data_IF_969936076103
#
_entry.id   IF_969936076103
#
_cell.length_a   1.000
_cell.length_b   1.000
_cell.length_c   1.000
_cell.angle_alpha   90.00
_cell.angle_beta   90.00
_cell.angle_gamma   90.00
#
_symmetry.space_group_name_H-M   'P 1'
#
loop_
_entity.id
_entity.type
_entity.pdbx_description
1 polymer ?
#
# COMPACT_ATOMS: atom_id res chain seq x y z
N UNK A 1 -5.24 -7.81 10.27
CA UNK A 1 -5.00 -9.27 11.51
C UNK A 1 -5.09 -10.21 10.23
N UNK A 2 -3.90 -10.75 9.52
CA UNK A 2 -4.21 -12.12 8.65
C UNK A 2 -3.62 -13.10 9.84
N UNK A 3 -4.71 -14.40 10.28
CA UNK A 3 -4.03 -15.01 10.84
C UNK A 3 -3.01 -16.29 10.05
N UNK A 4 -1.85 -16.39 10.64
CA UNK A 4 -1.09 -17.18 10.01
C UNK A 4 -1.54 -18.91 10.15
N UNK A 5 -1.19 -19.84 9.85
CA UNK A 5 -1.58 -21.30 10.03
C UNK A 5 -1.20 -21.64 11.44
N UNK A 6 -0.30 -21.10 11.81
CA UNK A 6 0.20 -21.77 13.36
C UNK A 6 -0.92 -20.79 14.42
N UNK A 7 -1.24 -19.68 13.73
CA UNK A 7 -1.84 -19.14 14.78
C UNK A 7 -3.52 -19.37 14.86
N UNK A 8 -3.78 -20.45 13.56
CA UNK A 8 -5.08 -21.23 13.48
C UNK A 8 -5.11 -22.28 14.27
N UNK A 9 -3.94 -23.07 14.18
CA UNK A 9 -4.00 -24.07 15.38
C UNK A 9 -3.96 -23.97 16.84
N UNK A 10 -3.37 -22.62 17.31
CA UNK A 10 -3.01 -22.37 18.64
C UNK A 10 -4.69 -22.25 19.17
N UNK A 11 -4.96 -21.52 17.85
CA UNK A 11 -6.90 -21.03 18.64
C UNK A 11 -7.47 -22.38 18.49
N UNK A 12 -7.56 -22.86 17.39
CA UNK A 12 -8.11 -24.73 18.14
C UNK A 12 -8.05 -25.58 19.16
N UNK A 13 -6.25 -25.43 19.68
CA UNK A 13 -5.94 -26.22 20.90
C UNK A 13 -6.60 -25.66 21.90
N UNK A 14 -6.85 -24.21 22.20
CA UNK A 14 -7.58 -23.71 23.31
C UNK A 14 -8.94 -23.80 22.65
N UNK A 15 -10.07 -24.60 22.02
CA UNK A 15 -11.32 -24.66 21.77
C UNK A 15 -11.52 -23.33 21.64
N UNK A 16 -11.29 -21.94 21.06
CA UNK A 16 -11.72 -20.76 20.56
C UNK A 16 -12.58 -21.15 19.03
N UNK A 17 -13.83 -21.48 19.33
CA UNK A 17 -14.15 -21.19 17.71
C UNK A 17 -13.70 -20.07 16.46
N UNK A 18 -13.08 -20.77 15.82
CA UNK A 18 -12.70 -19.54 14.70
C UNK A 18 -13.43 -19.46 13.85
N UNK A 19 -13.89 -17.68 14.30
CA UNK A 19 -15.07 -16.98 13.10
C UNK A 19 -14.28 -17.24 11.67
N UNK A 20 -14.53 -18.76 10.82
CA UNK A 20 -13.26 -18.02 9.52
C UNK A 20 -14.31 -16.84 8.56
N UNK A 21 -13.48 -16.05 8.09
CA UNK A 21 -13.81 -15.18 7.13
C UNK A 21 -14.18 -15.27 6.23
N UNK A 22 -15.44 -15.36 5.14
CA UNK A 22 -15.93 -15.42 3.66
C UNK A 22 -13.84 -15.52 2.98
N UNK A 23 -13.68 -16.46 2.48
CA UNK A 23 -12.61 -15.91 1.28
C UNK A 23 -12.77 -14.87 0.86
N UNK A 24 -11.59 -14.05 0.79
CA UNK A 24 -11.86 -13.16 -0.18
C UNK A 24 -11.56 -13.06 -1.34
N UNK A 25 -13.12 -12.51 -2.06
CA UNK A 25 -13.31 -12.77 -3.41
C UNK A 25 -12.46 -12.10 -3.99
N UNK A 26 -11.25 -12.50 -4.39
CA UNK A 26 -10.28 -11.63 -5.55
C UNK A 26 -11.12 -11.13 -6.67
N UNK A 27 -10.88 -9.48 -6.81
CA UNK A 27 -11.58 -8.91 -7.79
C UNK A 27 -10.40 -8.44 -8.62
N UNK A 28 -10.28 -8.72 -9.81
CA UNK A 28 -9.68 -7.66 -11.00
C UNK A 28 -9.87 -7.15 -11.44
N UNK A 29 -8.89 -5.67 -10.94
CA UNK A 29 -9.11 -4.27 -11.02
C UNK A 29 -8.69 -4.14 -12.51
N UNK A 30 -9.36 -4.04 -13.36
CA UNK A 30 -8.56 -3.87 -14.84
C UNK A 30 -8.54 -1.76 -14.40
N UNK A 31 -6.89 -1.68 -14.76
CA UNK A 31 -6.27 -0.46 -14.86
C UNK A 31 -6.63 0.40 -16.26
N UNK A 32 -7.64 1.67 -16.01
CA UNK A 32 -7.51 2.51 -17.26
C UNK A 32 -6.12 3.00 -17.43
N UNK A 33 -5.07 2.82 -19.05
CA UNK A 33 -3.99 3.98 -18.53
C UNK A 33 -4.31 5.27 -18.69
N UNK A 34 -2.96 6.07 -17.75
CA UNK A 34 -3.28 7.39 -17.68
C UNK A 34 -3.22 8.17 -19.26
N UNK A 35 -3.63 9.31 -19.30
CA UNK A 35 -3.58 10.03 -20.42
C UNK A 35 -1.81 10.27 -20.78
N UNK A 36 -1.81 10.55 -21.88
CA UNK A 36 -0.48 10.78 -22.23
C UNK A 36 0.35 12.03 -21.56
N UNK A 37 1.18 12.03 -20.63
CA UNK A 37 1.61 13.01 -20.06
C UNK A 37 1.31 12.93 -18.49
N UNK A 38 1.19 11.95 -18.11
CA UNK A 38 0.78 11.72 -16.89
C UNK A 38 1.37 10.28 -16.02
N UNK A 39 1.93 10.30 -15.06
CA UNK A 39 2.53 9.62 -14.08
C UNK A 39 1.33 8.88 -13.37
N UNK A 40 1.56 7.53 -12.81
CA UNK A 40 0.34 7.38 -11.99
C UNK A 40 1.39 6.63 -10.61
N UNK A 41 1.06 7.40 -9.49
CA UNK A 41 1.59 6.84 -7.98
C UNK A 41 0.17 5.83 -7.39
N UNK A 42 0.59 4.96 -7.40
CA UNK A 42 -0.22 3.54 -6.62
C UNK A 42 0.34 4.11 -5.49
N UNK A 43 -0.33 4.63 -3.89
CA UNK A 43 0.46 4.78 -2.86
C UNK A 43 -0.25 3.53 -1.60
N UNK A 44 0.24 2.76 -1.00
CA UNK A 44 0.02 1.79 0.22
C UNK A 44 0.48 2.56 0.90
N UNK A 45 -0.05 2.08 2.91
CA UNK A 45 0.30 2.77 3.84
C UNK A 45 -0.18 1.46 4.90
N UNK A 46 0.65 1.57 5.74
CA UNK A 46 1.39 0.29 6.49
C UNK A 46 1.16 0.87 7.82
N UNK A 47 0.07 0.40 8.87
CA UNK A 47 0.34 0.81 9.99
C UNK A 47 -0.21 -0.14 11.02
N UNK A 48 0.95 -0.51 12.15
CA UNK A 48 0.40 -1.28 13.13
C UNK A 48 -0.78 -1.40 14.01
N UNK A 49 -1.27 -0.14 14.25
CA UNK A 49 -2.21 0.94 15.16
C UNK A 49 -3.07 1.94 14.88
N UNK A 50 -3.68 2.03 15.38
CA UNK A 50 -4.26 3.89 15.23
C UNK A 50 -3.51 4.56 15.60
N UNK A 51 -2.23 4.61 16.58
CA UNK A 51 -1.24 5.94 16.63
C UNK A 51 -0.31 4.88 16.66
N UNK A 52 0.70 4.29 16.22
CA UNK A 52 1.48 3.35 16.11
C UNK A 52 2.79 3.86 14.74
N UNK A 53 3.87 2.52 15.11
CA UNK A 53 4.57 2.72 13.73
C UNK A 53 3.79 2.28 12.41
N UNK A 54 4.09 3.53 11.75
CA UNK A 54 3.69 4.00 10.14
C UNK A 54 4.85 3.89 8.93
N UNK A 55 4.36 3.19 7.94
CA UNK A 55 5.13 3.19 7.21
C UNK A 55 4.41 3.29 5.65
N UNK A 56 4.83 3.78 4.21
CA UNK A 56 4.65 4.23 3.50
C UNK A 56 5.06 3.61 1.98
N UNK A 57 4.40 2.89 0.95
CA UNK A 57 5.48 2.58 -0.01
C UNK A 57 4.44 3.31 -1.30
N UNK A 58 5.36 3.18 -2.67
CA UNK A 58 4.10 3.73 -3.44
C UNK A 58 4.93 2.74 -4.95
N UNK A 59 4.54 2.32 -6.22
CA UNK A 59 4.65 1.81 -7.44
C UNK A 59 4.11 2.91 -8.26
N UNK A 60 5.24 3.53 -8.49
CA UNK A 60 4.99 4.25 -9.99
C UNK A 60 5.18 3.81 -12.03
N UNK A 61 4.17 4.21 -12.43
CA UNK A 61 3.92 3.64 -14.08
C UNK A 61 3.75 5.17 -14.71
N UNK A 62 4.38 5.14 -15.94
CA UNK A 62 4.23 6.18 -16.99
C UNK A 62 3.09 6.23 -17.90
N UNK A 63 2.88 7.05 -18.91
CA UNK A 63 1.54 7.36 -19.76
C UNK A 63 1.49 5.94 -20.29
N UNK A 64 2.35 5.01 -20.33
CA UNK A 64 2.07 3.56 -21.32
C UNK A 64 1.77 2.57 -20.27
N UNK A 65 1.80 2.91 -19.03
CA UNK A 65 1.59 1.79 -17.50
C UNK A 65 2.91 0.57 -17.86
N UNK A 66 3.84 1.38 -18.33
CA UNK A 66 5.71 0.71 -18.19
C UNK A 66 5.20 1.05 -16.56
N UNK A 67 6.21 0.25 -15.94
CA UNK A 67 6.22 0.38 -14.62
C UNK A 67 7.89 1.35 -14.49
N UNK A 68 7.92 2.17 -13.75
CA UNK A 68 8.90 3.00 -13.59
C UNK A 68 10.10 3.28 -12.25
N UNK A 69 9.22 2.47 -11.28
CA UNK A 69 10.02 3.00 -9.87
C UNK A 69 8.94 2.38 -9.26
N UNK A 70 9.48 2.03 -7.71
CA UNK A 70 9.03 2.04 -6.55
C UNK A 70 9.51 2.84 -5.44
N UNK A 71 9.16 2.97 -4.10
CA UNK A 71 9.67 3.21 -3.16
C UNK A 71 8.72 2.82 -1.60
N UNK A 72 9.59 2.38 -0.59
CA UNK A 72 8.97 2.13 0.73
C UNK A 72 9.92 3.12 1.68
N UNK A 73 9.14 3.73 2.45
CA UNK A 73 9.50 4.04 3.78
C UNK A 73 9.26 4.17 5.05
N UNK A 74 10.50 4.17 6.12
CA UNK A 74 9.58 4.08 7.61
C UNK A 74 9.40 5.66 8.08
N UNK A 75 8.28 5.97 8.60
CA UNK A 75 7.58 7.64 8.95
C UNK A 75 7.74 7.56 10.47
N UNK A 76 7.74 6.42 11.03
CA UNK A 76 7.87 6.99 12.53
C UNK A 76 6.64 6.37 13.39
N UNK A 77 5.97 6.84 14.33
CA UNK A 77 4.94 6.77 15.15
C UNK A 77 4.19 7.92 14.62
N UNK A 78 3.29 7.54 14.46
CA UNK A 78 1.59 8.92 14.11
C UNK A 78 0.74 7.67 13.92
N UNK A 79 -0.47 8.34 13.10
CA UNK A 79 -1.95 8.09 12.71
C UNK A 79 -1.43 7.35 11.60
N UNK A 80 -2.87 6.29 11.70
CA UNK A 80 -3.42 5.78 9.96
C UNK A 80 -3.51 6.36 9.17
N UNK A 81 -3.97 7.38 9.28
CA UNK A 81 -4.02 8.68 8.55
C UNK A 81 -2.46 9.44 7.65
N UNK A 82 -1.79 9.33 8.67
CA UNK A 82 -0.51 10.00 8.25
C UNK A 82 0.13 8.90 7.14
N UNK A 83 -0.32 7.97 7.01
CA UNK A 83 0.81 7.07 6.16
C UNK A 83 0.31 7.14 4.96
N UNK A 84 -0.54 7.85 4.27
CA UNK A 84 -1.47 7.46 2.74
C UNK A 84 -0.87 9.30 2.92
N UNK A 85 -1.32 10.31 3.79
CA UNK A 85 -0.72 11.93 3.54
C UNK A 85 0.68 11.97 3.26
N UNK A 86 1.54 11.18 3.95
CA UNK A 86 3.12 10.85 3.83
C UNK A 86 3.31 10.17 2.16
N UNK A 87 3.10 9.30 1.83
CA UNK A 87 3.29 8.72 1.11
C UNK A 87 3.06 9.69 -0.22
N UNK A 88 2.19 10.07 -0.57
CA UNK A 88 1.79 11.12 -1.31
C UNK A 88 2.63 12.63 -1.35
N UNK A 89 2.73 12.79 -0.25
CA UNK A 89 4.22 13.87 -0.28
C UNK A 89 5.51 13.39 -1.08
N UNK A 90 6.18 12.06 -0.53
CA UNK A 90 6.80 11.71 -1.03
C UNK A 90 6.87 11.14 -2.68
N UNK A 91 5.24 10.82 -2.90
CA UNK A 91 5.35 10.37 -4.12
C UNK A 91 5.91 11.67 -5.06
N UNK A 92 5.01 13.13 -4.44
CA UNK A 92 5.28 14.23 -5.63
C UNK A 92 7.01 14.67 -5.68
N UNK A 93 7.27 14.64 -3.93
CA UNK A 93 9.03 14.35 -4.54
C UNK A 93 9.72 14.10 -5.16
N UNK A 94 9.81 12.39 -4.90
CA UNK A 94 10.33 12.01 -6.28
C UNK A 94 10.01 12.07 -7.82
N UNK A 95 8.65 12.21 -7.82
CA UNK A 95 8.57 13.00 -9.48
C UNK A 95 8.84 13.84 -9.47
N UNK A 96 9.14 15.07 -8.88
CA UNK A 96 9.75 15.78 -9.14
C UNK A 96 11.65 15.99 -8.97
N UNK A 97 11.98 15.12 -8.15
CA UNK A 97 13.33 14.99 -8.26
C UNK A 97 13.79 14.09 -9.04
N UNK A 98 12.88 13.25 -9.77
CA UNK A 98 13.56 12.65 -11.04
C UNK A 98 13.13 13.18 -12.17
N UNK A 99 12.28 14.79 -12.56
CA UNK A 99 12.00 15.40 -13.56
C UNK A 99 11.08 14.31 -14.53
N UNK A 100 9.99 13.56 -13.66
CA UNK A 100 9.31 13.27 -14.16
C UNK A 100 7.92 14.24 -14.69
N UNK A 101 8.57 15.19 -15.49
CA UNK A 101 7.37 16.08 -16.04
C UNK A 101 7.08 15.89 -17.53
N UNK A 102 5.48 16.52 -17.44
CA UNK A 102 5.18 16.41 -19.06
C UNK A 102 6.10 16.65 -19.88
N UNK A 103 6.24 16.06 -20.93
CA UNK A 103 6.68 16.02 -22.37
C UNK A 103 5.61 16.56 -23.16
#
# INVERSE_FOLDING_TARGET
MHYCVEDLVILRYFNVHGHTKKALKVRTMFWKTPSVGFFKCNIDGAARGARDLIACSSIFHDGTSEYIGVFASFIGVAVALQDKLMGAIICIEIEFVKGWTFL
#
